data_IF_458998529024
#
_entry.id   IF_458998529024
#
_cell.length_a   1.000
_cell.length_b   1.000
_cell.length_c   1.000
_cell.angle_alpha   90.00
_cell.angle_beta   90.00
_cell.angle_gamma   90.00
#
_symmetry.space_group_name_H-M   'P 1'
#
loop_
_entity.id
_entity.type
_entity.pdbx_description
1 polymer ?
#
# COMPACT_ATOMS: atom_id res chain seq x y z
N UNK A 1 -10.09 12.26 3.89
CA UNK A 1 -10.15 12.85 3.22
C UNK A 1 -8.76 13.44 2.95
N UNK A 2 -8.02 13.25 3.04
CA UNK A 2 -6.14 13.49 2.98
C UNK A 2 -6.14 12.43 2.20
N UNK A 3 -6.21 10.73 2.24
CA UNK A 3 -5.33 9.91 1.34
C UNK A 3 -6.38 10.00 0.64
N UNK A 4 -7.62 10.29 0.08
CA UNK A 4 -8.19 10.09 -1.20
C UNK A 4 -8.23 11.38 -2.28
N UNK A 5 -7.32 12.33 -1.81
CA UNK A 5 -7.05 13.17 -2.31
C UNK A 5 -5.62 13.03 -2.86
N UNK A 6 -5.13 12.49 -2.11
CA UNK A 6 -3.24 12.12 -2.15
C UNK A 6 -3.72 10.75 -3.62
N UNK A 7 -4.68 10.26 -2.96
CA UNK A 7 -4.98 9.14 -4.60
C UNK A 7 -5.07 9.77 -5.83
N UNK A 8 -6.29 10.44 -5.91
CA UNK A 8 -6.70 11.17 -6.94
C UNK A 8 -5.47 11.95 -7.79
N UNK A 9 -4.35 13.12 -6.90
CA UNK A 9 -3.62 13.78 -7.57
C UNK A 9 -2.78 13.02 -7.74
N UNK A 10 -1.89 11.57 -7.41
CA UNK A 10 -1.26 11.06 -7.81
C UNK A 10 -1.48 10.07 -8.99
N UNK A 11 -2.88 9.93 -9.38
CA UNK A 11 -3.12 9.31 -10.42
C UNK A 11 -2.32 9.57 -11.98
N UNK A 12 -2.69 8.68 -12.52
CA UNK A 12 -1.79 9.01 -13.97
C UNK A 12 -2.72 9.84 -14.83
N UNK A 13 -3.65 9.81 -14.75
CA UNK A 13 -4.86 10.44 -15.49
C UNK A 13 -5.20 12.42 -15.09
N UNK A 14 -4.55 12.27 -13.68
CA UNK A 14 -4.70 13.67 -12.99
C UNK A 14 -3.07 14.48 -13.65
N UNK A 15 -2.36 13.81 -13.33
CA UNK A 15 -0.91 14.07 -13.22
C UNK A 15 -0.63 14.29 -14.88
N UNK A 16 -0.95 13.52 -16.04
CA UNK A 16 -1.48 14.08 -17.54
C UNK A 16 -1.88 15.22 -17.73
N UNK A 17 -3.23 15.47 -17.14
CA UNK A 17 -3.98 16.39 -17.12
C UNK A 17 -3.31 18.05 -16.52
N UNK A 18 -2.48 17.81 -15.15
CA UNK A 18 -1.72 18.77 -14.92
C UNK A 18 -0.40 19.17 -15.90
N UNK A 19 0.36 18.38 -16.02
CA UNK A 19 1.54 18.36 -16.94
C UNK A 19 0.86 19.08 -18.77
N UNK A 20 0.07 18.77 -18.97
CA UNK A 20 -0.50 18.59 -20.16
C UNK A 20 -0.81 20.49 -20.16
N UNK A 21 -1.35 20.74 -19.29
CA UNK A 21 -2.14 22.33 -19.24
C UNK A 21 -1.12 23.41 -18.54
N UNK A 22 -0.08 22.74 -17.86
CA UNK A 22 1.16 23.95 -17.46
C UNK A 22 2.95 23.15 -18.21
N UNK A 23 2.75 22.38 -19.20
CA UNK A 23 3.94 22.32 -20.10
C UNK A 23 3.97 23.08 -21.09
N UNK A 24 3.34 24.28 -21.47
CA UNK A 24 3.94 25.99 -21.77
C UNK A 24 5.20 26.38 -20.56
N UNK A 25 4.24 26.97 -19.32
CA UNK A 25 4.96 27.39 -18.21
C UNK A 25 6.24 26.43 -18.12
N UNK A 26 6.28 25.72 -17.75
CA UNK A 26 7.25 24.63 -17.60
C UNK A 26 8.47 24.80 -18.93
N UNK A 27 8.37 24.67 -19.88
CA UNK A 27 9.40 24.33 -20.40
C UNK A 27 10.06 26.69 -20.54
N UNK A 28 9.10 27.91 -20.42
CA UNK A 28 9.64 28.19 -20.36
C UNK A 28 10.37 28.67 -18.78
N UNK A 29 9.92 28.57 -18.02
CA UNK A 29 10.86 28.29 -16.67
C UNK A 29 12.25 27.27 -16.80
N UNK A 30 11.83 26.14 -17.21
CA UNK A 30 13.36 25.72 -17.67
C UNK A 30 13.84 25.96 -18.54
N UNK A 31 13.71 26.95 -19.96
CA UNK A 31 14.11 27.56 -20.64
C UNK A 31 15.43 28.66 -20.20
N UNK A 32 14.59 29.50 -18.99
CA UNK A 32 15.34 30.47 -18.66
C UNK A 32 16.48 29.60 -17.43
N UNK A 33 16.21 29.03 -16.85
CA UNK A 33 16.62 28.26 -15.51
C UNK A 33 18.50 27.81 -16.89
N UNK A 34 17.93 26.98 -17.50
CA UNK A 34 19.18 26.51 -18.79
C UNK A 34 19.96 27.76 -19.20
N UNK A 35 19.19 28.98 -19.76
CA UNK A 35 20.09 30.04 -20.34
C UNK A 35 20.83 30.66 -18.87
N UNK A 36 20.35 30.81 -17.70
CA UNK A 36 21.38 31.49 -16.66
C UNK A 36 22.03 30.14 -16.03
N UNK A 37 22.07 28.64 -16.02
CA UNK A 37 23.03 27.91 -15.25
C UNK A 37 23.60 26.84 -16.38
N UNK A 38 23.88 27.10 -17.40
CA UNK A 38 24.24 26.08 -18.45
C UNK A 38 25.36 25.59 -17.57
N UNK A 39 26.34 26.15 -16.98
CA UNK A 39 27.71 25.50 -16.44
C UNK A 39 27.59 24.28 -15.25
N UNK A 40 26.12 24.52 -14.85
CA UNK A 40 25.82 23.93 -13.28
C UNK A 40 25.06 22.80 -13.45
N UNK A 41 24.86 22.17 -15.26
CA UNK A 41 23.80 20.71 -15.59
C UNK A 41 24.91 19.37 -15.03
N UNK A 42 26.34 19.54 -14.87
CA UNK A 42 27.14 18.26 -14.50
C UNK A 42 26.94 18.55 -12.51
N UNK A 43 27.10 19.77 -12.16
CA UNK A 43 27.07 19.35 -10.30
C UNK A 43 26.39 19.02 -9.97
N UNK A 44 25.63 17.70 -10.37
CA UNK A 44 24.45 16.44 -9.44
C UNK A 44 25.36 16.29 -8.13
N UNK A 45 26.54 16.32 -7.86
CA UNK A 45 27.42 16.20 -6.96
C UNK A 45 27.75 16.66 -5.93
N UNK A 46 27.19 18.15 -5.92
CA UNK A 46 27.14 19.02 -4.87
C UNK A 46 25.61 19.85 -4.11
N UNK A 47 25.69 19.32 -3.29
CA UNK A 47 24.27 19.66 -2.06
C UNK A 47 23.77 20.97 -2.42
N UNK A 48 23.87 21.60 -3.13
CA UNK A 48 23.24 23.34 -3.64
C UNK A 48 22.67 23.03 -4.83
N UNK A 49 22.20 21.93 -5.38
CA UNK A 49 21.28 22.00 -6.98
C UNK A 49 20.25 22.65 -7.01
N UNK A 50 20.62 23.44 -7.84
CA UNK A 50 19.38 24.46 -8.70
C UNK A 50 18.81 22.89 -9.33
N UNK A 51 17.55 22.83 -8.86
CA UNK A 51 16.34 22.09 -9.49
C UNK A 51 15.43 22.37 -10.31
N UNK A 52 16.01 21.84 -11.95
CA UNK A 52 15.02 21.39 -12.63
C UNK A 52 13.63 21.01 -12.51
N UNK A 53 12.61 21.19 -12.73
CA UNK A 53 11.24 20.14 -12.93
C UNK A 53 11.86 19.76 -14.12
N UNK A 54 11.99 18.14 -13.47
CA UNK A 54 11.91 17.12 -14.46
C UNK A 54 10.76 15.79 -14.35
N UNK A 55 10.32 15.78 -15.78
CA UNK A 55 9.19 15.34 -15.83
C UNK A 55 9.47 14.02 -15.65
N UNK A 56 10.62 13.26 -15.37
CA UNK A 56 10.64 11.67 -14.78
C UNK A 56 10.41 11.92 -13.57
N UNK A 57 10.95 12.89 -12.30
CA UNK A 57 11.06 12.58 -11.28
C UNK A 57 9.80 12.90 -10.78
N UNK A 58 8.78 14.13 -11.19
CA UNK A 58 7.42 13.79 -11.42
C UNK A 58 6.46 12.92 -11.64
N UNK A 59 6.56 12.05 -12.22
CA UNK A 59 5.91 11.08 -12.55
C UNK A 59 6.09 9.51 -11.61
N UNK A 60 7.89 9.76 -10.98
CA UNK A 60 8.26 8.74 -10.30
C UNK A 60 7.85 8.84 -8.75
N UNK A 61 7.88 10.26 -8.06
CA UNK A 61 7.04 10.48 -7.52
C UNK A 61 5.63 10.43 -6.86
N UNK A 62 4.80 10.70 -8.48
CA UNK A 62 3.54 10.29 -8.17
C UNK A 62 3.11 8.77 -8.34
N UNK A 63 3.79 7.64 -8.76
CA UNK A 63 3.99 6.68 -8.73
C UNK A 63 4.31 6.08 -7.79
N UNK A 64 5.61 6.53 -6.81
CA UNK A 64 5.62 6.12 -5.55
C UNK A 64 4.49 6.41 -4.26
N UNK A 65 3.93 7.57 -4.62
CA UNK A 65 2.97 7.98 -3.82
C UNK A 65 1.67 7.08 -4.08
N UNK A 66 1.44 6.24 -5.73
CA UNK A 66 0.36 5.57 -5.99
C UNK A 66 0.86 3.77 -5.71
N UNK A 67 1.81 3.59 -5.45
CA UNK A 67 3.01 2.16 -4.71
C UNK A 67 2.57 2.05 -3.20
N UNK A 68 2.63 3.59 -2.28
CA UNK A 68 2.04 3.70 -1.10
C UNK A 68 0.40 3.59 -0.53
N UNK A 69 -0.07 3.70 -1.15
CA UNK A 69 -1.98 3.87 -1.41
C UNK A 69 -2.40 2.32 -1.67
N UNK A 70 -1.49 1.97 -2.53
CA UNK A 70 -2.19 0.41 -3.14
C UNK A 70 -1.72 -0.57 -2.09
N UNK A 71 -2.74 -2.02 -1.19
CA UNK A 71 -2.42 -2.48 -0.59
C UNK A 71 -1.43 -3.33 -0.97
N UNK A 72 0.09 -3.39 -0.35
CA UNK A 72 0.97 -4.40 -1.08
C UNK A 72 1.16 -5.54 0.05
N UNK A 73 1.72 -6.81 -0.51
CA UNK A 73 1.99 -8.20 -0.43
C UNK A 73 3.06 -8.02 0.85
N UNK A 74 2.80 -6.57 2.13
CA UNK A 74 3.48 -6.34 3.23
C UNK A 74 2.62 -7.05 4.02
N UNK A 75 1.47 -7.40 3.71
CA UNK A 75 0.71 -7.68 4.87
C UNK A 75 0.54 -9.43 4.92
N UNK A 76 1.16 -10.26 5.83
CA UNK A 76 1.07 -11.52 6.22
C UNK A 76 0.19 -11.49 6.92
N UNK A 77 -1.12 -12.91 6.82
CA UNK A 77 -1.92 -13.29 7.40
C UNK A 77 -1.58 -14.45 7.89
N UNK A 78 -1.62 -15.29 9.10
CA UNK A 78 -1.23 -16.16 10.17
C UNK A 78 -1.95 -17.10 10.74
N UNK A 79 -2.35 -18.53 10.60
CA UNK A 79 -3.53 -18.70 11.76
C UNK A 79 -2.51 -19.68 12.36
N UNK A 80 -2.76 -19.14 13.68
CA UNK A 80 -2.47 -19.53 14.55
C UNK A 80 -3.53 -20.69 15.43
N UNK A 81 -4.85 -20.15 15.04
CA UNK A 81 -5.52 -21.59 15.68
C UNK A 81 -7.02 -21.32 14.77
N UNK A 82 -8.05 -22.53 15.36
CA UNK A 82 -9.26 -22.32 14.35
C UNK A 82 -10.20 -21.11 14.05
N UNK A 83 -9.32 -20.50 15.30
CA UNK A 83 -10.56 -19.15 15.40
C UNK A 83 -10.01 -18.18 15.66
N UNK A 84 -8.32 -17.61 15.76
CA UNK A 84 -7.45 -17.03 16.14
C UNK A 84 -6.11 -16.66 14.56
N UNK A 85 -6.31 -15.60 14.13
CA UNK A 85 -5.78 -15.33 13.37
C UNK A 85 -4.56 -14.10 13.84
N UNK A 86 -3.49 -13.90 12.95
CA UNK A 86 -2.46 -13.17 13.23
C UNK A 86 -1.89 -12.66 12.33
N UNK A 87 -2.64 -11.00 12.02
CA UNK A 87 -1.92 -9.80 10.77
C UNK A 87 -0.87 -8.95 11.17
N UNK A 88 0.13 -9.42 10.43
CA UNK A 88 1.61 -9.23 10.17
C UNK A 88 1.38 -7.96 9.40
N UNK A 89 1.77 -6.54 9.98
CA UNK A 89 1.73 -5.24 9.09
C UNK A 89 3.35 -4.79 8.82
N UNK A 90 4.05 -5.19 7.59
CA UNK A 90 4.98 -4.96 7.57
C UNK A 90 5.71 -3.29 7.48
N UNK A 91 4.29 -3.02 6.42
CA UNK A 91 4.87 -1.36 5.92
C UNK A 91 4.03 -0.42 6.44
N UNK A 92 4.57 1.30 6.30
CA UNK A 92 3.37 1.94 6.73
C UNK A 92 2.63 2.29 5.06
N UNK A 93 1.07 2.36 5.39
CA UNK A 93 0.30 2.54 4.42
C UNK A 93 -0.22 4.10 4.59
N UNK A 94 -0.47 4.76 3.57
CA UNK A 94 -1.10 5.92 3.83
C UNK A 94 -2.89 6.38 3.80
N UNK A 95 -3.28 5.36 3.28
CA UNK A 95 -5.05 4.72 3.65
C UNK A 95 -4.99 3.65 5.08
N UNK A 96 -6.20 4.37 5.22
CA UNK A 96 -7.20 3.19 6.12
C UNK A 96 -7.54 1.84 5.57
N UNK A 97 -6.47 0.65 6.39
CA UNK A 97 -6.38 -0.30 5.61
C UNK A 97 -7.79 -1.02 6.38
N UNK A 98 -8.64 -2.12 5.90
CA UNK A 98 -9.34 -2.74 7.41
C UNK A 98 -9.61 -3.91 6.48
N UNK A 99 -9.22 -4.95 7.79
CA UNK A 99 -10.23 -6.20 7.29
C UNK A 99 -11.43 -6.40 7.19
N UNK A 100 -11.77 -6.64 5.98
CA UNK A 100 -13.18 -6.69 5.97
C UNK A 100 -13.82 -7.68 5.91
N UNK A 101 -12.82 -8.86 5.08
CA UNK A 101 -14.35 -10.68 4.95
C UNK A 101 -13.29 -11.17 5.03
N UNK A 102 -13.46 -12.48 6.35
CA UNK A 102 -12.70 -13.70 5.95
C UNK A 102 -13.17 -14.97 4.74
N UNK A 103 -12.75 -15.58 4.44
CA UNK A 103 -13.21 -16.18 3.16
C UNK A 103 -13.39 -17.54 3.79
N UNK A 104 -14.44 -18.48 3.78
CA UNK A 104 -13.97 -19.31 4.63
C UNK A 104 -14.82 -20.86 4.14
N UNK A 105 -15.13 -21.79 3.89
CA UNK A 105 -15.64 -23.03 3.58
C UNK A 105 -15.85 -24.19 4.22
N UNK A 106 -16.94 -24.78 4.52
CA UNK A 106 -17.63 -26.05 5.30
C UNK A 106 -18.44 -26.94 4.60
N UNK A 107 -17.81 -27.95 4.27
CA UNK A 107 -18.26 -28.95 3.35
C UNK A 107 -18.54 -28.45 1.70
N UNK A 108 -17.65 -27.80 1.43
CA UNK A 108 -17.23 -27.70 -0.03
C UNK A 108 -18.78 -25.88 0.27
N UNK A 109 -19.13 -25.54 0.69
CA UNK A 109 -19.73 -24.16 0.40
C UNK A 109 -18.79 -23.43 0.95
N UNK A 110 -18.84 -22.32 0.50
CA UNK A 110 -17.53 -20.84 0.54
C UNK A 110 -18.73 -19.73 1.49
N UNK A 111 -18.46 -19.44 2.33
CA UNK A 111 -19.11 -18.31 2.97
C UNK A 111 -18.21 -17.16 3.77
N UNK A 112 -18.56 -16.19 3.77
CA UNK A 112 -17.76 -14.83 4.49
C UNK A 112 -18.55 -14.38 5.70
N UNK A 113 -17.03 -13.97 6.33
CA UNK A 113 -17.48 -13.84 7.88
C UNK A 113 -17.11 -12.57 7.68
N UNK A 114 -17.76 -10.97 8.05
CA UNK A 114 -17.70 -9.70 8.16
C UNK A 114 -17.27 -9.37 9.23
N UNK A 115 -15.61 -8.75 9.20
CA UNK A 115 -15.15 -8.48 10.50
C UNK A 115 -15.17 -6.90 10.36
N UNK A 116 -14.91 -6.15 9.14
CA UNK A 116 -14.66 -4.54 9.03
C UNK A 116 -13.33 -3.91 10.32
N UNK A 117 -12.48 -4.23 10.32
CA UNK A 117 -12.04 -3.93 11.52
C UNK A 117 -10.56 -3.66 11.10
N UNK A 118 -10.51 -2.14 11.30
CA UNK A 118 -9.60 -1.24 11.13
C UNK A 118 -8.27 -2.28 11.46
N UNK A 119 -7.10 -1.95 10.74
CA UNK A 119 -5.57 -1.91 11.23
C UNK A 119 -4.62 -1.03 11.39
N UNK A 120 -4.34 -1.14 12.43
CA UNK A 120 -2.81 -0.25 12.72
C UNK A 120 -1.99 -0.35 12.01
N UNK A 121 -1.20 0.87 11.76
CA UNK A 121 -0.02 0.88 11.07
C UNK A 121 1.48 -0.02 11.78
N UNK A 122 2.16 -0.32 11.37
CA UNK A 122 3.10 -1.47 12.45
C UNK A 122 2.97 -2.29 13.24
N UNK A 123 1.79 -2.46 13.64
CA UNK A 123 1.73 -3.32 14.25
C UNK A 123 1.13 -4.74 14.13
N UNK A 124 0.95 -5.63 14.76
CA UNK A 124 1.00 -7.19 14.97
C UNK A 124 -0.90 -6.80 14.92
N UNK A 125 -1.79 -7.18 14.33
CA UNK A 125 -3.41 -7.46 14.88
C UNK A 125 -4.09 -8.81 14.88
N UNK A 126 -4.20 -8.96 15.87
CA UNK A 126 -5.01 -10.02 16.21
C UNK A 126 -5.99 -10.21 15.94
N UNK A 127 -6.86 -11.18 15.41
CA UNK A 127 -8.49 -11.07 14.72
C UNK A 127 -8.85 -12.30 15.48
N UNK A 128 -9.88 -12.54 15.91
CA UNK A 128 -10.83 -13.34 17.15
C UNK A 128 -12.16 -13.80 15.87
N UNK A 129 -12.30 -15.05 15.29
CA UNK A 129 -13.38 -15.32 14.81
C UNK A 129 -14.42 -16.03 15.75
N UNK A 130 -15.45 -15.56 15.92
CA UNK A 130 -16.77 -16.51 16.00
C UNK A 130 -16.22 -18.34 16.21
N UNK A 131 -16.00 -18.70 17.12
CA UNK A 131 -15.96 -20.51 17.46
C UNK A 131 -16.95 -20.99 16.59
N UNK A 132 -18.38 -20.73 16.81
CA UNK A 132 -19.67 -21.13 16.26
C UNK A 132 -19.21 -21.30 14.83
N UNK A 133 -18.72 -19.91 14.36
CA UNK A 133 -19.10 -20.22 12.70
C UNK A 133 -18.02 -20.75 12.36
N UNK A 134 -16.71 -20.98 12.74
CA UNK A 134 -15.58 -21.75 12.09
C UNK A 134 -15.85 -23.04 12.73
N UNK A 135 -16.18 -23.49 13.57
CA UNK A 135 -16.41 -25.06 14.13
C UNK A 135 -16.66 -25.56 12.81
N UNK A 136 -15.90 -26.83 12.60
CA UNK A 136 -15.51 -27.61 11.49
C UNK A 136 -15.59 -27.07 10.22
N UNK A 137 -15.19 -25.50 9.86
CA UNK A 137 -14.36 -24.57 9.31
C UNK A 137 -13.11 -24.34 8.58
N UNK A 138 -12.92 -24.09 7.39
CA UNK A 138 -11.52 -23.32 7.26
C UNK A 138 -11.60 -22.45 6.37
N UNK A 139 -10.88 -21.32 6.78
CA UNK A 139 -10.80 -19.93 6.13
C UNK A 139 -9.28 -19.99 5.48
N UNK A 140 -9.53 -19.57 4.07
CA UNK A 140 -8.39 -20.16 3.22
C UNK A 140 -7.80 -18.51 3.02
N UNK A 141 -9.09 -17.58 2.68
CA UNK A 141 -8.67 -16.28 2.10
C UNK A 141 -8.93 -14.76 3.03
N UNK A 142 -8.61 -13.84 2.86
CA UNK A 142 -9.03 -12.45 4.05
C UNK A 142 -8.68 -11.39 2.87
N UNK A 143 -10.09 -10.63 2.75
CA UNK A 143 -10.55 -9.54 2.01
C UNK A 143 -9.99 -8.48 2.87
N UNK A 144 -9.15 -7.60 2.53
CA UNK A 144 -8.87 -5.94 2.85
C UNK A 144 -8.98 -5.39 2.12
N UNK A 145 -9.94 -3.83 2.38
CA UNK A 145 -10.23 -3.05 1.82
C UNK A 145 -9.76 -1.64 2.36
N UNK A 146 -9.10 -0.45 1.23
CA UNK A 146 -8.34 0.65 1.69
C UNK A 146 -9.95 1.45 1.18
N UNK A 147 -10.76 1.99 2.78
CA UNK A 147 -11.57 2.61 2.87
C UNK A 147 -11.32 4.45 1.75
N UNK A 148 -10.36 4.37 1.27
CA UNK A 148 -10.13 6.09 1.04
C UNK A 148 -10.06 5.65 -0.42
N UNK A 149 -9.70 4.92 -1.43
CA UNK A 149 -10.20 4.11 -2.55
C UNK A 149 -10.68 3.25 -3.20
N UNK A 150 -11.45 2.73 -2.28
CA UNK A 150 -12.86 1.41 -2.73
C UNK A 150 -11.42 -0.02 -2.78
N UNK A 151 -10.18 0.09 -2.97
CA UNK A 151 -8.89 -0.91 -3.42
C UNK A 151 -9.28 -1.95 -2.47
N UNK A 152 -9.50 -3.08 -2.69
CA UNK A 152 -9.34 -4.31 -2.34
C UNK A 152 -8.42 -5.87 -2.78
N UNK A 153 -7.98 -6.27 -1.70
CA UNK A 153 -7.10 -7.43 -2.06
C UNK A 153 -7.54 -8.22 -1.32
N UNK A 154 -7.70 -9.65 -2.12
CA UNK A 154 -7.22 -10.51 -1.25
C UNK A 154 -6.23 -11.19 -0.83
N UNK A 155 -6.15 -11.65 0.42
CA UNK A 155 -4.22 -12.45 0.50
C UNK A 155 -4.95 -13.44 0.86
N UNK A 156 -3.96 -14.67 0.72
CA UNK A 156 -4.60 -16.29 1.48
C UNK A 156 -3.80 -15.91 2.68
N UNK A 157 -4.86 -17.19 3.86
CA UNK A 157 -3.96 -17.70 4.72
C UNK A 157 -3.00 -18.50 5.03
N UNK A 158 -1.82 -18.29 5.59
CA UNK A 158 -0.66 -18.79 5.71
C UNK A 158 -0.86 -19.75 7.24
N UNK A 159 -0.79 -21.05 7.00
CA UNK A 159 -0.38 -21.77 8.54
C UNK A 159 0.92 -21.67 8.94
N UNK A 160 1.15 -21.30 9.97
CA UNK A 160 2.03 -21.24 11.08
C UNK A 160 3.27 -22.47 10.89
N UNK A 161 3.64 -22.96 9.71
CA UNK A 161 4.49 -24.48 10.15
C UNK A 161 5.57 -24.43 11.34
N UNK A 162 5.13 -25.32 12.01
CA UNK A 162 6.20 -25.39 13.34
C UNK A 162 7.64 -25.16 13.18
N UNK A 163 7.83 -25.08 11.52
CA UNK A 163 9.31 -25.10 11.60
C UNK A 163 9.88 -23.30 11.58
N UNK A 164 8.96 -22.44 11.51
CA UNK A 164 9.41 -21.37 11.77
C UNK A 164 9.52 -20.89 13.02
N UNK A 165 10.89 -21.60 13.23
CA UNK A 165 11.77 -20.92 14.06
C UNK A 165 12.00 -19.24 13.82
N UNK A 166 11.74 -18.66 14.70
CA UNK A 166 12.23 -17.23 14.74
C UNK A 166 13.75 -17.53 14.49
N UNK A 167 13.96 -16.74 13.20
CA UNK A 167 15.70 -16.39 13.03
C UNK A 167 15.57 -15.18 13.55
N UNK A 168 16.18 -15.65 15.08
CA UNK A 168 16.54 -14.12 15.78
C UNK A 168 17.61 -13.29 14.61
N UNK A 169 17.74 -12.21 14.32
CA UNK A 169 18.43 -11.27 13.50
C UNK A 169 19.43 -10.75 14.71
N UNK A 170 20.15 -11.64 15.49
CA UNK A 170 21.55 -11.13 15.96
C UNK A 170 22.09 -10.09 15.09
N UNK A 171 22.18 -8.59 15.98
CA UNK A 171 22.99 -7.62 15.55
C UNK A 171 24.37 -8.57 15.32
#
# INVERSE_FOLDING_TARGET
LYSKNLATISSKKYTEKILKRNLKKINEINSHIYSDYFYYDNSRNYGSGLYYFSLNDFFHQAKNIQSKIKIKRDIQVLKENNSEYLIKRHSKHYGELFIDTFICSKNNNNFEININKKLNNFSNTTVYLPTELVKDSSCTHVNFVNKFNGNSTVLKIDHINSDYKYKKFNN
#
